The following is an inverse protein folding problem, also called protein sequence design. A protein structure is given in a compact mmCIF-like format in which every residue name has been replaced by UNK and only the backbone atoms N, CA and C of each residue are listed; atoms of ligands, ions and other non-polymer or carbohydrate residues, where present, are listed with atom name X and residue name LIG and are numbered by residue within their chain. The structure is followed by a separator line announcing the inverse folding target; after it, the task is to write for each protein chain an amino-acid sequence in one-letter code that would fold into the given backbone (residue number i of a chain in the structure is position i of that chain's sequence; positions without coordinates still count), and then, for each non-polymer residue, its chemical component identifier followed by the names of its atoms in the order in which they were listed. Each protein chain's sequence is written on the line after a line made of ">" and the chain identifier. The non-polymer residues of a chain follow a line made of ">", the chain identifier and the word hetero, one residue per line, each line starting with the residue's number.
data_IF_429862702643
#
_entry.id   IF_429862702643
#
_cell.length_a   1.000
_cell.length_b   1.000
_cell.length_c   1.000
_cell.angle_alpha   90.00
_cell.angle_beta   90.00
_cell.angle_gamma   90.00
#
_symmetry.space_group_name_H-M   'P 1'
#
loop_
_entity.id
_entity.type
_entity.pdbx_description
1 polymer ?
#
# COMPACT_ATOMS: atom_id res chain seq x y z
N UNK A 1 -51.90 4.82 15.24
CA UNK A 1 -50.67 5.13 15.62
C UNK A 1 -49.92 4.92 14.58
N UNK A 2 -48.86 5.63 14.11
CA UNK A 2 -48.03 6.07 12.68
C UNK A 2 -46.94 5.08 12.79
N UNK A 3 -46.15 4.10 12.59
CA UNK A 3 -45.28 3.12 12.40
C UNK A 3 -44.05 4.55 12.50
N UNK A 4 -43.26 4.56 12.98
CA UNK A 4 -42.03 5.30 12.61
C UNK A 4 -40.65 4.97 11.77
N UNK A 5 -41.01 4.85 10.59
CA UNK A 5 -39.57 4.11 10.14
C UNK A 5 -38.64 4.83 10.08
N UNK A 6 -37.04 4.70 11.26
CA UNK A 6 -35.97 5.64 10.88
C UNK A 6 -35.11 4.96 9.48
N UNK A 7 -34.92 5.68 8.64
CA UNK A 7 -33.94 5.25 7.59
C UNK A 7 -33.00 5.76 8.35
N UNK A 8 -32.08 5.02 8.92
CA UNK A 8 -30.74 5.13 8.63
C UNK A 8 -29.71 5.17 7.48
N UNK A 9 -29.64 6.64 6.68
CA UNK A 9 -28.66 6.59 5.23
C UNK A 9 -27.23 6.74 6.22
N UNK A 10 -26.90 5.48 5.84
CA UNK A 10 -25.22 5.02 6.09
C UNK A 10 -24.80 5.79 5.20
N UNK A 11 -24.49 7.11 4.76
CA UNK A 11 -23.18 7.62 3.97
C UNK A 11 -21.88 6.49 4.09
N UNK A 12 -21.95 5.48 3.69
CA UNK A 12 -20.58 5.03 3.14
C UNK A 12 -19.83 6.47 2.25
N UNK A 13 -19.13 6.73 2.82
CA UNK A 13 -17.73 7.78 2.31
C UNK A 13 -17.18 7.14 1.45
N UNK A 14 -17.22 7.38 0.57
CA UNK A 14 -16.49 6.50 -0.85
C UNK A 14 -15.48 7.29 -1.08
N UNK A 15 -14.46 6.51 -0.36
CA UNK A 15 -13.02 7.34 -0.50
C UNK A 15 -12.80 7.25 -1.86
N UNK A 16 -12.17 8.09 -2.85
CA UNK A 16 -11.25 7.84 -4.03
C UNK A 16 -10.25 7.23 -4.10
N UNK A 17 -9.96 6.31 -4.85
CA UNK A 17 -9.22 5.65 -4.66
C UNK A 17 -7.78 5.97 -6.25
N UNK A 18 -7.01 5.02 -6.03
CA UNK A 18 -5.87 5.55 -6.64
C UNK A 18 -5.02 4.27 -7.09
N UNK A 19 -4.51 4.06 -8.37
CA UNK A 19 -4.05 2.90 -9.23
C UNK A 19 -2.35 3.38 -8.49
N UNK A 20 -1.85 2.24 -8.48
CA UNK A 20 -0.10 1.97 -7.84
C UNK A 20 -0.11 0.44 -9.19
N UNK A 21 1.14 0.64 -9.52
CA UNK A 21 2.38 -0.07 -10.46
C UNK A 21 3.25 -1.04 -9.50
N UNK A 22 2.82 -2.23 -9.59
CA UNK A 22 4.20 -2.86 -8.85
C UNK A 22 4.63 -3.96 -9.08
N UNK A 23 6.24 -4.02 -9.30
CA UNK A 23 7.04 -4.94 -9.99
C UNK A 23 7.65 -5.48 -8.97
N UNK A 24 8.49 -6.10 -9.63
CA UNK A 24 9.17 -6.95 -8.57
C UNK A 24 10.56 -7.33 -9.76
N UNK A 25 11.89 -7.80 -8.87
CA UNK A 25 13.01 -8.15 -9.63
C UNK A 25 13.68 -9.74 -8.89
N UNK A 26 13.27 -10.79 -9.35
CA UNK A 26 12.53 -11.32 -10.34
C UNK A 26 11.20 -11.26 -10.59
N UNK A 27 10.75 -10.86 -11.45
CA UNK A 27 9.38 -10.85 -11.60
C UNK A 27 8.55 -12.04 -11.18
N UNK A 28 6.87 -12.71 -10.75
CA UNK A 28 6.47 -13.33 -10.38
C UNK A 28 6.03 -13.27 -8.29
N UNK A 29 6.46 -12.20 -7.62
CA UNK A 29 6.01 -12.35 -6.53
C UNK A 29 4.54 -12.12 -5.95
N UNK A 30 4.00 -12.72 -5.18
CA UNK A 30 2.97 -12.69 -5.01
C UNK A 30 2.95 -11.30 -3.64
N UNK A 31 1.54 -10.51 -4.34
CA UNK A 31 1.33 -9.24 -3.62
C UNK A 31 0.19 -9.08 -2.77
N UNK A 32 0.70 -8.96 -1.79
CA UNK A 32 -0.49 -9.21 -0.39
C UNK A 32 -0.36 -6.95 0.07
N UNK A 33 -1.95 -7.01 0.25
CA UNK A 33 -2.21 -5.34 0.39
C UNK A 33 -2.83 -5.66 1.73
N UNK A 34 -2.36 -5.45 2.89
CA UNK A 34 -3.53 -4.94 4.26
C UNK A 34 -3.39 -6.95 4.59
N UNK A 35 -3.01 -7.37 3.61
CA UNK A 35 -3.77 -9.11 4.27
C UNK A 35 -4.26 -9.83 2.83
N UNK A 36 -4.57 -9.09 2.22
CA UNK A 36 -5.37 -9.38 0.79
C UNK A 36 -4.55 -9.70 -0.07
N UNK A 37 -4.24 -10.85 -0.57
CA UNK A 37 -3.63 -11.38 -1.88
C UNK A 37 -3.83 -10.52 -3.20
N UNK A 38 -3.55 -10.27 -3.95
CA UNK A 38 -3.89 -9.36 -5.10
C UNK A 38 -3.61 -10.07 -6.32
N UNK A 39 -2.25 -10.82 -6.03
CA UNK A 39 -1.86 -11.66 -7.62
C UNK A 39 -0.64 -11.89 -7.45
N UNK A 40 0.41 -11.50 -8.87
CA UNK A 40 1.59 -11.85 -9.06
C UNK A 40 2.47 -10.51 -9.72
N UNK A 41 3.31 -10.03 -8.91
CA UNK A 41 4.26 -8.72 -9.99
C UNK A 41 4.08 -9.36 -11.33
N UNK A 42 4.88 -8.44 -12.52
CA UNK A 42 3.91 -7.39 -12.72
C UNK A 42 2.13 -7.07 -11.91
N UNK A 43 1.93 -6.24 -11.29
CA UNK A 43 0.59 -5.95 -11.46
C UNK A 43 0.21 -4.38 -11.21
N UNK A 44 -0.97 -4.11 -11.94
CA UNK A 44 -1.81 -2.84 -10.97
C UNK A 44 -2.30 -3.20 -10.03
N UNK A 45 -2.46 -2.01 -8.61
CA UNK A 45 -3.24 -2.06 -8.00
C UNK A 45 -4.32 -0.85 -7.22
N UNK A 46 -5.40 -1.41 -7.41
CA UNK A 46 -6.25 0.15 -6.72
C UNK A 46 -6.11 0.08 -5.20
N UNK A 47 -5.63 1.27 -4.73
CA UNK A 47 -5.86 1.25 -3.08
C UNK A 47 -6.71 2.58 -2.88
N UNK A 48 -8.06 2.71 -1.60
CA UNK A 48 -8.28 3.76 -0.98
C UNK A 48 -7.19 5.51 -0.74
N UNK A 49 -7.44 6.30 -1.30
CA UNK A 49 -6.62 7.46 -0.96
C UNK A 49 -7.83 8.58 -0.86
N UNK A 50 -6.87 9.63 -0.12
CA UNK A 50 -7.81 10.56 -0.15
C UNK A 50 -7.43 11.77 -1.23
N UNK A 51 -8.89 12.53 -1.41
CA UNK A 51 -8.94 13.82 -2.77
C UNK A 51 -6.84 13.88 -3.14
N UNK A 52 -6.41 14.29 -2.25
CA UNK A 52 -4.59 14.82 -2.29
C UNK A 52 -4.42 13.86 -2.42
N UNK A 53 -4.65 12.40 -2.64
CA UNK A 53 -3.67 11.42 -3.21
C UNK A 53 -2.94 11.06 -1.82
N UNK A 54 -3.07 10.52 -0.82
CA UNK A 54 -2.66 9.98 0.14
C UNK A 54 -3.37 8.77 0.79
N UNK A 55 -2.42 8.06 1.95
CA UNK A 55 -3.12 6.41 2.16
C UNK A 55 -4.24 7.30 3.81
N UNK A 56 -5.24 7.02 3.42
CA UNK A 56 -5.84 7.38 4.51
C UNK A 56 -6.06 6.37 6.00
N UNK A 57 -5.64 5.52 5.96
CA UNK A 57 -5.30 4.62 6.56
C UNK A 57 -4.11 3.62 6.33
N UNK A 58 -3.17 2.90 7.22
CA UNK A 58 -2.08 2.31 7.69
C UNK A 58 -1.88 1.41 6.32
N UNK A 59 -1.40 1.38 5.39
CA UNK A 59 -1.34 0.80 4.44
C UNK A 59 -0.01 -0.69 4.59
N UNK A 60 0.23 -1.54 4.33
CA UNK A 60 1.03 -2.41 4.23
C UNK A 60 1.13 -2.87 3.07
N UNK A 61 2.12 -3.14 2.12
CA UNK A 61 2.06 -3.93 0.74
C UNK A 61 3.34 -5.05 1.09
N UNK A 62 3.14 -6.65 0.85
CA UNK A 62 3.77 -7.26 0.74
C UNK A 62 4.29 -8.01 -0.09
N UNK A 63 5.52 -8.16 -0.56
CA UNK A 63 6.14 -8.86 -1.95
C UNK A 63 6.53 -10.27 -1.21
N UNK A 64 5.89 -11.08 -1.54
CA UNK A 64 6.54 -12.55 -1.20
C UNK A 64 7.71 -13.68 -2.37
N UNK A 65 8.28 -13.58 -1.89
CA UNK A 65 9.00 -14.44 -2.80
C UNK A 65 8.64 -15.53 -3.25
N UNK A 66 8.80 -16.17 -4.38
CA UNK A 66 8.57 -16.95 -5.04
C UNK A 66 9.52 -18.33 -5.41
N UNK A 67 10.28 -17.90 -4.31
CA UNK A 67 11.70 -19.48 -4.41
C UNK A 67 12.08 -18.97 -3.10
N UNK A 68 13.13 -19.83 -2.38
CA UNK A 68 13.38 -19.83 -0.91
C UNK A 68 14.73 -19.13 -0.80
N UNK A 69 15.72 -18.66 -2.25
CA UNK A 69 17.05 -17.93 -1.84
C UNK A 69 16.43 -16.74 -2.51
N UNK A 70 15.25 -16.33 -2.47
CA UNK A 70 14.83 -14.35 -2.85
C UNK A 70 14.31 -14.53 -1.05
N UNK A 71 14.24 -12.85 -1.10
CA UNK A 71 13.70 -12.29 0.45
C UNK A 71 12.28 -11.76 -0.01
N UNK A 72 11.25 -12.44 0.54
CA UNK A 72 10.06 -11.32 1.12
C UNK A 72 10.27 -10.17 1.28
N UNK A 73 9.46 -9.02 0.73
CA UNK A 73 9.60 -7.61 1.39
C UNK A 73 8.48 -7.06 1.43
N UNK A 74 8.71 -6.14 2.34
CA UNK A 74 7.31 -5.45 3.10
C UNK A 74 7.97 -3.61 2.77
N UNK A 75 6.90 -3.32 2.40
CA UNK A 75 6.41 -1.65 2.23
C UNK A 75 5.54 -1.56 3.36
N UNK A 76 5.44 -0.37 4.38
CA UNK A 76 4.52 0.24 5.20
C UNK A 76 4.60 1.35 4.69
N UNK A 77 2.91 2.04 4.48
CA UNK A 77 2.80 3.66 5.07
C UNK A 77 1.89 3.94 5.84
N UNK A 78 2.44 5.02 6.87
CA UNK A 78 0.98 5.42 7.64
C UNK A 78 0.08 5.99 7.18
N UNK A 79 -0.76 6.19 8.02
CA UNK A 79 -2.31 6.98 7.62
C UNK A 79 -1.45 8.71 7.62
N UNK A 80 -2.68 9.17 6.59
CA UNK A 80 -1.90 10.43 6.64
C UNK A 80 -1.63 11.48 7.74
N UNK A 81 -1.19 12.49 7.91
CA UNK A 81 -0.44 13.08 9.05
C UNK A 81 -0.13 14.30 8.57
N UNK A 82 -0.66 15.80 8.73
CA UNK A 82 -0.17 17.23 8.59
C UNK A 82 1.41 17.88 9.19
N UNK A 83 1.39 16.72 10.09
CA UNK A 83 2.91 16.99 10.13
C UNK A 83 3.92 16.04 9.08
N UNK A 84 3.56 15.00 9.03
CA UNK A 84 5.05 14.75 7.92
C UNK A 84 3.68 13.56 6.71
N UNK A 85 3.56 14.87 5.96
CA UNK A 85 2.34 14.24 4.99
C UNK A 85 3.21 13.48 3.60
N UNK A 86 4.60 13.45 3.33
CA UNK A 86 5.18 12.90 2.29
C UNK A 86 5.37 11.14 3.04
N UNK A 87 5.00 11.30 3.82
CA UNK A 87 5.04 9.35 4.13
C UNK A 87 3.66 8.70 4.07
N UNK A 88 3.14 9.20 3.73
CA UNK A 88 1.34 8.66 3.54
C UNK A 88 1.37 8.70 1.97
N UNK A 89 2.19 9.51 0.93
CA UNK A 89 2.34 9.57 -0.20
C UNK A 89 1.88 8.44 -0.66
N UNK A 90 0.80 8.31 -1.66
CA UNK A 90 0.64 7.38 -2.61
C UNK A 90 1.71 7.63 -3.96
N UNK A 91 2.48 6.35 -4.14
CA UNK A 91 3.54 6.36 -5.26
C UNK A 91 2.69 5.84 -7.09
N UNK A 92 2.95 6.09 -7.74
CA UNK A 92 2.24 5.63 -8.82
C UNK A 92 3.31 4.22 -9.35
N UNK A 93 4.04 4.19 -8.45
CA UNK A 93 5.61 2.64 -8.60
C UNK A 93 6.17 2.58 -7.65
N UNK A 94 6.03 1.12 -7.43
CA UNK A 94 6.86 0.27 -6.27
C UNK A 94 7.19 -0.71 -6.98
N UNK A 95 8.61 -0.58 -6.66
CA UNK A 95 9.89 -2.28 -7.42
C UNK A 95 10.67 -2.34 -6.40
N UNK A 96 9.85 -3.74 -6.18
CA UNK A 96 11.08 -4.39 -4.92
C UNK A 96 11.76 -5.44 -5.27
N UNK A 97 12.74 -5.70 -5.14
CA UNK A 97 14.28 -5.99 -5.45
C UNK A 97 14.15 -7.51 -4.56
N UNK A 98 13.90 -8.45 -5.01
CA UNK A 98 13.70 -9.81 -4.37
C UNK A 98 14.88 -10.20 -3.90
N UNK A 99 16.08 -9.97 -5.17
CA UNK A 99 17.71 -10.36 -4.76
C UNK A 99 18.04 -9.98 -3.03
N UNK A 100 17.60 -8.65 -2.51
CA UNK A 100 17.89 -8.30 -1.17
C UNK A 100 17.33 -8.11 0.03
N UNK A 101 17.62 -8.96 1.08
CA UNK A 101 16.68 -8.54 2.07
C UNK A 101 16.40 -7.16 2.63
N UNK A 102 15.19 -6.94 2.98
CA UNK A 102 14.77 -5.85 3.41
C UNK A 102 15.67 -5.01 4.64
N UNK A 103 16.10 -5.74 5.15
CA UNK A 103 17.46 -5.18 6.24
C UNK A 103 18.68 -4.58 5.18
N UNK A 104 18.96 -4.53 3.93
CA UNK A 104 20.10 -4.18 3.32
C UNK A 104 19.62 -2.17 2.74
N UNK A 105 18.37 -2.37 2.89
CA UNK A 105 17.42 -1.05 2.60
C UNK A 105 16.96 0.09 3.28
N UNK A 106 17.11 -0.28 4.59
CA UNK A 106 16.92 1.07 5.22
C UNK A 106 18.08 1.67 5.78
N UNK A 107 19.30 1.82 4.72
CA UNK A 107 20.38 2.75 5.54
C UNK A 107 20.51 3.59 3.73
N UNK A 108 19.77 4.39 3.41
CA UNK A 108 19.59 5.09 2.58
C UNK A 108 19.23 6.42 2.23
N UNK A 109 19.49 7.06 3.80
CA UNK A 109 18.10 8.13 4.24
C UNK A 109 18.52 8.94 5.32
N UNK A 110 18.98 9.06 5.78
CA UNK A 110 19.57 9.46 7.23
C UNK A 110 20.94 10.06 7.20
N UNK A 111 21.72 11.32 6.40
CA UNK A 111 22.68 11.93 5.93
C UNK A 111 22.41 13.19 5.86
N UNK A 112 22.21 14.04 6.61
CA UNK A 112 22.37 15.66 6.70
C UNK A 112 21.41 16.54 7.13
N UNK A 113 21.00 16.70 7.56
CA UNK A 113 21.66 18.22 8.83
C UNK A 113 20.96 18.31 10.03
#
# INVERSE_FOLDING_TARGET
>A
MPLLAFSACSSEVENPTRMIFVDSIPQGAEVIVNSFSLGKTPISIEVEATDDGYFPKRTQITAIAQSKELFTQVVSYPPYSPANPALSEIPETITFDMRTSAAQKQQAGQAGE
#
